data_IF_222930752490
#
_entry.id   IF_222930752490
#
_cell.length_a   1.000
_cell.length_b   1.000
_cell.length_c   1.000
_cell.angle_alpha   90.00
_cell.angle_beta   90.00
_cell.angle_gamma   90.00
#
_symmetry.space_group_name_H-M   'P 1'
#
loop_
_entity.id
_entity.type
_entity.pdbx_description
1 polymer ?
#
# COMPACT_ATOMS: atom_id res chain seq x y z
N UNK A 1 -22.94 -48.09 11.85
CA UNK A 1 -21.71 -47.52 12.07
C UNK A 1 -21.03 -46.38 10.48
N UNK A 2 -21.37 -45.87 10.53
CA UNK A 2 -20.72 -45.22 9.10
C UNK A 2 -19.68 -43.97 9.82
N UNK A 3 -18.14 -44.25 9.70
CA UNK A 3 -16.92 -43.88 9.55
C UNK A 3 -16.95 -42.56 9.20
N UNK A 4 -16.82 -41.68 9.91
CA UNK A 4 -16.84 -39.86 9.36
C UNK A 4 -15.07 -39.93 9.25
N UNK A 5 -15.55 -39.69 8.08
CA UNK A 5 -13.54 -39.08 7.16
C UNK A 5 -13.79 -37.79 8.05
N UNK A 6 -13.03 -37.35 8.65
CA UNK A 6 -12.27 -35.70 9.15
C UNK A 6 -11.27 -36.11 8.11
N UNK A 7 -11.65 -34.78 6.69
CA UNK A 7 -10.72 -34.48 5.86
C UNK A 7 -10.30 -33.13 6.75
N UNK A 8 -8.71 -33.85 6.71
CA UNK A 8 -7.33 -32.61 7.57
C UNK A 8 -7.56 -31.98 6.00
N UNK A 9 -7.96 -30.42 6.96
CA UNK A 9 -7.71 -29.49 5.79
C UNK A 9 -6.32 -29.09 5.68
N UNK A 10 -6.05 -28.94 4.22
CA UNK A 10 -4.73 -28.77 3.23
C UNK A 10 -4.35 -27.26 4.06
N UNK A 11 -3.34 -27.18 4.61
CA UNK A 11 -2.47 -26.19 5.42
C UNK A 11 -2.41 -25.52 3.97
N UNK A 12 -2.50 -24.11 3.81
CA UNK A 12 -2.01 -23.63 2.90
C UNK A 12 -0.74 -23.09 2.60
N UNK A 13 0.02 -23.53 2.08
CA UNK A 13 1.43 -23.26 1.58
C UNK A 13 1.58 -21.85 1.84
N UNK A 14 2.08 -21.26 2.16
CA UNK A 14 2.81 -19.56 2.59
C UNK A 14 2.93 -19.04 0.87
N UNK A 15 2.43 -18.05 0.46
CA UNK A 15 2.67 -17.86 -0.85
C UNK A 15 4.24 -17.29 -0.70
N UNK A 16 4.78 -17.46 -2.02
CA UNK A 16 6.25 -17.66 -2.57
C UNK A 16 7.18 -16.11 -2.57
N UNK A 17 7.64 -16.12 -1.61
CA UNK A 17 8.36 -14.64 -1.75
C UNK A 17 9.69 -14.86 -2.56
N UNK A 18 10.30 -14.24 -3.17
CA UNK A 18 11.83 -14.29 -3.59
C UNK A 18 12.47 -13.74 -2.59
N UNK A 19 13.50 -13.95 -2.85
CA UNK A 19 14.73 -14.39 -1.33
C UNK A 19 15.79 -12.99 -2.15
N UNK A 20 15.79 -12.26 -3.40
CA UNK A 20 16.42 -11.58 -4.10
C UNK A 20 15.67 -10.12 -3.79
N UNK A 21 16.76 -9.50 -3.48
CA UNK A 21 16.42 -7.77 -3.68
C UNK A 21 16.70 -7.11 -4.54
N UNK A 22 16.27 -6.52 -5.78
CA UNK A 22 16.51 -5.87 -6.77
C UNK A 22 16.95 -3.87 -6.28
N UNK A 23 17.92 -3.66 -7.03
CA UNK A 23 17.90 -2.35 -7.07
C UNK A 23 17.00 -1.77 -8.37
N UNK A 24 15.94 -0.70 -8.27
CA UNK A 24 15.34 -0.14 -8.92
C UNK A 24 14.64 -1.59 -9.63
N UNK A 25 14.04 -0.89 -11.24
CA UNK A 25 12.91 -1.34 -11.96
C UNK A 25 13.74 -2.66 -12.62
N UNK A 26 12.77 -4.10 -12.90
CA UNK A 26 13.24 -4.93 -13.58
C UNK A 26 14.44 -4.39 -15.10
N UNK A 27 15.09 -5.41 -15.31
CA UNK A 27 15.29 -5.43 -16.69
C UNK A 27 15.22 -5.28 -17.68
N UNK A 28 14.60 -6.88 -17.69
CA UNK A 28 13.59 -7.44 -18.78
C UNK A 28 11.28 -6.85 -18.08
N UNK A 29 11.08 -6.31 -18.83
CA UNK A 29 9.65 -5.69 -18.21
C UNK A 29 8.70 -6.48 -18.95
N UNK A 30 8.88 -7.55 -19.52
CA UNK A 30 7.87 -8.58 -20.25
C UNK A 30 6.91 -9.33 -19.35
N UNK A 31 5.29 -9.27 -19.74
CA UNK A 31 4.77 -10.01 -18.48
C UNK A 31 4.48 -8.55 -17.63
N UNK A 32 4.83 -7.52 -17.31
CA UNK A 32 4.48 -6.66 -16.37
C UNK A 32 3.46 -5.48 -16.42
N UNK A 33 2.29 -5.22 -15.90
CA UNK A 33 1.09 -4.69 -15.85
C UNK A 33 1.80 -3.22 -16.39
N UNK A 34 1.13 -2.25 -17.07
CA UNK A 34 1.03 -1.15 -17.68
C UNK A 34 1.09 -0.13 -16.27
N UNK A 35 0.92 -0.29 -15.55
CA UNK A 35 0.48 0.31 -13.89
C UNK A 35 1.72 0.44 -13.29
N UNK A 36 2.17 -1.15 -13.19
CA UNK A 36 3.65 -0.55 -12.91
C UNK A 36 4.74 -0.61 -13.11
N UNK A 37 4.64 -0.68 -14.89
CA UNK A 37 5.54 -0.02 -15.23
C UNK A 37 5.75 1.73 -15.16
N UNK A 38 4.27 2.32 -15.29
CA UNK A 38 4.23 3.45 -14.64
C UNK A 38 4.65 4.04 -13.46
N UNK A 39 4.37 3.05 -12.71
CA UNK A 39 5.22 3.55 -11.40
C UNK A 39 6.52 3.57 -11.35
N UNK A 40 7.36 2.43 -12.24
CA UNK A 40 8.63 2.90 -12.14
C UNK A 40 8.85 3.99 -13.19
N UNK A 41 8.07 4.71 -14.30
CA UNK A 41 9.00 5.15 -14.57
C UNK A 41 8.80 6.78 -14.28
N UNK A 42 7.42 6.75 -13.16
CA UNK A 42 7.65 8.30 -12.50
C UNK A 42 8.65 8.31 -11.71
N UNK A 43 8.77 6.95 -10.89
CA UNK A 43 10.43 6.69 -9.83
C UNK A 43 11.61 7.37 -10.50
N UNK A 44 11.90 7.07 -11.28
CA UNK A 44 12.96 7.16 -12.46
C UNK A 44 12.93 8.41 -12.73
N UNK A 45 12.39 9.31 -13.51
CA UNK A 45 11.94 10.75 -13.52
C UNK A 45 12.17 11.38 -12.38
N UNK A 46 11.52 11.26 -11.13
CA UNK A 46 12.58 12.05 -9.82
C UNK A 46 13.32 11.75 -9.70
N UNK A 47 13.90 10.64 -10.24
CA UNK A 47 15.47 10.25 -9.52
C UNK A 47 15.46 9.40 -8.16
N UNK A 48 14.09 9.09 -7.74
CA UNK A 48 13.96 8.01 -6.62
C UNK A 48 14.63 7.11 -6.56
N UNK A 49 15.19 6.40 -5.81
CA UNK A 49 16.10 5.04 -5.87
C UNK A 49 14.91 4.43 -5.30
N UNK A 50 15.01 3.29 -5.39
CA UNK A 50 14.51 2.15 -4.70
C UNK A 50 14.65 0.35 -4.94
N UNK A 51 14.39 -0.38 -3.55
CA UNK A 51 14.64 -1.78 -3.58
C UNK A 51 13.25 -2.29 -3.93
N UNK A 52 13.48 -3.43 -4.32
CA UNK A 52 12.29 -3.97 -5.09
C UNK A 52 12.76 -5.87 -4.45
N UNK A 53 11.37 -6.54 -4.29
CA UNK A 53 11.35 -7.59 -4.15
C UNK A 53 9.85 -8.27 -4.65
N UNK A 54 9.77 -9.19 -5.49
CA UNK A 54 8.89 -9.57 -6.59
C UNK A 54 8.33 -11.25 -5.45
N UNK A 55 7.36 -11.53 -5.53
CA UNK A 55 6.62 -12.41 -4.77
C UNK A 55 4.99 -12.43 -5.22
N UNK A 56 5.09 -13.28 -5.18
CA UNK A 56 2.82 -14.20 -4.84
C UNK A 56 2.40 -13.37 -4.06
N UNK A 57 1.21 -12.64 -5.12
CA UNK A 57 -0.25 -12.31 -3.77
C UNK A 57 -0.24 -12.45 -2.90
N UNK A 58 0.54 -11.22 -1.63
CA UNK A 58 0.21 -11.54 -0.61
C UNK A 58 -0.98 -11.21 0.29
N UNK A 59 -1.52 -12.03 1.17
CA UNK A 59 -2.71 -12.02 1.81
C UNK A 59 -2.31 -12.02 3.42
N UNK A 60 -1.43 -12.84 3.86
CA UNK A 60 -0.87 -12.88 5.11
C UNK A 60 -0.01 -11.96 6.15
N UNK A 61 -0.25 -11.99 7.25
CA UNK A 61 0.41 -10.76 8.06
C UNK A 61 2.32 -12.30 7.96
N UNK A 62 2.43 -13.13 8.43
CA UNK A 62 3.29 -13.89 8.10
C UNK A 62 4.54 -13.67 6.56
N UNK A 63 3.57 -13.70 5.54
CA UNK A 63 4.09 -13.13 4.43
C UNK A 63 4.85 -11.48 4.19
N UNK A 64 3.70 -10.87 4.91
CA UNK A 64 4.12 -9.46 5.13
C UNK A 64 5.66 -9.39 5.85
N UNK A 65 5.57 -10.01 7.45
CA UNK A 65 6.86 -9.98 7.89
C UNK A 65 8.03 -10.54 7.26
N UNK A 66 8.21 -11.40 6.47
CA UNK A 66 9.31 -11.55 5.37
C UNK A 66 9.83 -10.76 4.55
N UNK A 67 8.75 -9.87 3.88
CA UNK A 67 9.27 -8.80 2.83
C UNK A 67 9.96 -7.45 3.57
N UNK A 68 8.93 -7.00 4.92
CA UNK A 68 9.95 -6.81 5.68
C UNK A 68 11.34 -6.80 5.95
N UNK A 69 11.52 -7.63 6.24
CA UNK A 69 13.15 -8.51 6.75
C UNK A 69 14.31 -7.67 5.65
N UNK A 70 13.59 -8.44 4.36
CA UNK A 70 14.30 -8.57 3.13
C UNK A 70 14.40 -7.22 2.66
N UNK A 71 13.31 -6.32 2.68
CA UNK A 71 13.39 -4.93 2.20
C UNK A 71 13.91 -3.82 3.13
N UNK A 72 13.93 -4.27 4.15
CA UNK A 72 14.49 -3.66 5.90
C UNK A 72 13.34 -2.59 6.14
N UNK A 73 12.26 -2.68 5.69
CA UNK A 73 11.47 -1.53 5.60
C UNK A 73 10.46 -2.10 6.07
N UNK A 74 9.06 -2.11 6.99
CA UNK A 74 8.17 -2.04 7.48
C UNK A 74 6.77 -1.74 6.43
N UNK A 75 6.33 -2.69 5.65
CA UNK A 75 5.49 -1.88 4.83
C UNK A 75 3.86 -1.70 5.53
N UNK A 76 3.78 -1.04 4.39
CA UNK A 76 2.67 0.47 5.16
C UNK A 76 0.88 -0.51 4.96
N UNK A 77 0.39 -0.34 5.80
CA UNK A 77 -1.21 -0.97 5.81
C UNK A 77 -1.72 0.41 4.78
N UNK A 78 -2.42 0.42 3.45
CA UNK A 78 -2.67 0.89 3.05
C UNK A 78 -4.11 1.05 3.19
N UNK A 79 -5.08 1.97 3.79
CA UNK A 79 -6.63 1.75 4.11
C UNK A 79 -7.03 2.68 2.17
N UNK A 80 -8.15 2.79 1.73
CA UNK A 80 -9.25 3.26 0.81
C UNK A 80 -10.13 3.37 1.57
N UNK A 81 -10.64 4.89 2.27
CA UNK A 81 -11.61 4.72 2.85
C UNK A 81 -12.70 6.26 2.18
N UNK A 82 -14.45 6.05 2.47
CA UNK A 82 -14.63 7.06 1.89
C UNK A 82 -15.72 7.35 3.04
N UNK A 83 -16.68 8.36 2.49
CA UNK A 83 -17.83 8.54 3.20
C UNK A 83 -19.21 7.51 2.33
N UNK A 84 -20.41 8.12 3.22
CA UNK A 84 -21.35 7.25 2.77
C UNK A 84 -22.02 7.74 1.62
N UNK A 85 -22.22 9.03 1.36
CA UNK A 85 -22.11 9.38 -0.16
C UNK A 85 -21.34 9.22 -1.31
N UNK A 86 -19.94 8.70 -1.12
CA UNK A 86 -19.11 8.73 -2.30
C UNK A 86 -18.63 9.44 -2.71
N UNK A 87 -18.85 10.82 -1.82
CA UNK A 87 -17.85 12.10 -2.48
C UNK A 87 -17.09 12.60 -1.88
N UNK A 88 -16.47 12.12 -0.99
CA UNK A 88 -15.04 12.18 0.18
C UNK A 88 -14.39 11.04 -0.07
N UNK A 89 -12.99 11.22 -0.41
CA UNK A 89 -12.20 9.93 -0.44
C UNK A 89 -11.18 10.08 0.47
N UNK A 90 -10.40 9.02 0.88
CA UNK A 90 -9.54 8.99 1.62
C UNK A 90 -8.25 8.06 1.56
N UNK A 91 -7.41 7.83 1.41
CA UNK A 91 -5.45 6.93 1.48
C UNK A 91 -4.81 7.21 3.08
N UNK A 92 -5.68 6.60 3.71
CA UNK A 92 -4.68 6.44 4.90
C UNK A 92 -2.93 5.49 4.43
N UNK A 93 -2.23 5.72 5.22
CA UNK A 93 -0.98 4.94 4.95
C UNK A 93 -0.70 4.73 6.72
N UNK A 94 -0.44 3.69 7.43
CA UNK A 94 -0.51 3.43 8.95
C UNK A 94 0.62 1.99 8.89
N UNK A 95 1.01 1.79 9.99
CA UNK A 95 1.61 0.81 10.50
C UNK A 95 0.80 -0.34 10.05
N UNK A 96 1.21 -1.72 9.66
CA UNK A 96 0.93 -2.61 9.40
C UNK A 96 0.10 -3.45 10.00
N UNK A 97 1.51 -3.81 11.60
CA UNK A 97 0.57 -3.97 12.75
C UNK A 97 -0.54 -3.27 13.99
N UNK A 98 -0.69 -1.68 13.33
CA UNK A 98 -1.53 -1.27 14.15
C UNK A 98 -3.09 -1.23 14.03
N UNK A 99 -4.33 -1.62 14.88
CA UNK A 99 -5.11 -1.60 14.47
C UNK A 99 -5.79 -0.36 14.22
N UNK A 100 -6.47 -0.53 12.90
CA UNK A 100 -7.58 0.56 12.76
C UNK A 100 -9.02 0.75 12.78
N UNK A 101 -9.01 2.14 13.72
CA UNK A 101 -10.18 1.79 14.62
C UNK A 101 -10.45 3.09 14.17
N UNK A 102 -11.92 2.97 13.11
CA UNK A 102 -12.60 3.65 12.38
C UNK A 102 -12.83 5.29 13.35
N UNK A 103 -13.42 5.15 14.00
CA UNK A 103 -14.15 6.03 15.21
C UNK A 103 -13.11 7.24 15.35
N UNK A 104 -11.86 6.78 16.26
CA UNK A 104 -10.35 7.61 16.15
C UNK A 104 -10.19 8.24 14.83
N UNK A 105 -9.77 7.37 14.09
CA UNK A 105 -9.41 8.03 12.67
C UNK A 105 -10.80 9.07 12.15
N UNK A 106 -11.84 9.13 11.94
CA UNK A 106 -12.46 9.89 12.03
C UNK A 106 -12.77 11.31 12.49
N UNK A 107 -12.36 10.85 13.90
CA UNK A 107 -12.40 12.19 15.18
C UNK A 107 -10.79 13.14 14.54
N UNK A 108 -9.97 12.49 13.86
CA UNK A 108 -8.73 13.21 14.09
C UNK A 108 -8.90 13.87 12.70
N UNK A 109 -9.36 13.35 11.38
CA UNK A 109 -9.50 14.52 10.58
C UNK A 109 -10.76 15.34 10.40
N UNK A 110 -11.30 14.93 11.33
CA UNK A 110 -13.14 15.76 11.19
C UNK A 110 -13.96 15.16 10.35
N UNK A 111 -14.19 13.99 10.22
CA UNK A 111 -14.67 13.40 9.37
C UNK A 111 -16.08 12.51 9.79
N UNK A 112 -17.25 12.75 9.04
CA UNK A 112 -18.40 11.76 9.39
C UNK A 112 -17.63 10.37 9.50
N UNK A 113 -18.44 9.56 9.81
CA UNK A 113 -17.92 8.02 9.84
C UNK A 113 -17.84 7.71 8.49
N UNK A 114 -16.45 7.01 8.27
CA UNK A 114 -16.23 6.27 7.23
C UNK A 114 -16.59 4.92 6.98
N UNK A 115 -16.46 4.21 5.44
CA UNK A 115 -15.93 3.00 5.65
C UNK A 115 -15.35 2.45 4.08
N UNK A 116 -14.82 1.47 4.07
CA UNK A 116 -13.78 1.17 2.64
C UNK A 116 -14.48 1.18 1.68
N UNK A 117 -13.86 2.06 1.09
CA UNK A 117 -14.48 2.79 -0.34
C UNK A 117 -14.35 1.32 -1.25
N UNK A 118 -15.67 1.05 -2.15
CA UNK A 118 -16.06 0.04 -3.09
C UNK A 118 -14.80 -0.42 -3.84
N UNK A 119 -14.32 -0.93 -4.50
CA UNK A 119 -12.86 -1.39 -5.89
C UNK A 119 -13.14 -0.24 -7.18
N UNK A 120 -14.39 -0.33 -7.73
CA UNK A 120 -15.08 0.77 -8.63
C UNK A 120 -14.21 2.27 -8.24
N UNK A 121 -14.08 2.71 -6.98
CA UNK A 121 -13.25 3.73 -6.91
C UNK A 121 -11.96 3.69 -6.63
N UNK A 122 -11.51 2.66 -6.13
CA UNK A 122 -10.03 1.95 -6.04
C UNK A 122 -9.72 2.15 -7.61
N UNK A 123 -9.99 1.63 -8.70
CA UNK A 123 -9.89 1.67 -10.06
C UNK A 123 -9.92 3.12 -10.40
N UNK A 124 -10.87 3.72 -9.76
CA UNK A 124 -11.27 5.19 -10.81
C UNK A 124 -10.64 5.72 -10.44
N UNK A 125 -10.11 6.21 -9.38
CA UNK A 125 -8.96 7.58 -8.73
C UNK A 125 -7.50 6.61 -8.94
N UNK A 126 -6.84 5.51 -8.58
CA UNK A 126 -5.48 4.90 -7.93
C UNK A 126 -5.13 4.02 -9.31
N UNK A 127 -5.96 3.15 -10.11
CA UNK A 127 -5.60 2.57 -10.96
C UNK A 127 -5.29 1.10 -10.13
N UNK A 128 -5.63 0.90 -9.08
CA UNK A 128 -5.71 0.04 -8.07
C UNK A 128 -6.64 -1.16 -8.25
N UNK A 129 -6.31 -2.44 -7.52
CA UNK A 129 -7.22 -3.12 -7.28
C UNK A 129 -7.68 -3.68 -6.05
N UNK A 130 -8.11 -4.20 -4.65
CA UNK A 130 -8.14 -4.79 -3.89
C UNK A 130 -6.43 -5.88 -3.87
N UNK A 131 -5.76 -5.64 -2.42
CA UNK A 131 -4.10 -5.69 -2.16
C UNK A 131 -3.52 -5.42 -2.51
N UNK A 132 -3.68 -4.11 -3.49
CA UNK A 132 -2.54 -3.58 -4.20
C UNK A 132 -2.75 -1.87 -3.62
N UNK A 133 -3.38 -1.60 -3.19
CA UNK A 133 -3.48 -0.32 -2.22
C UNK A 133 -2.18 0.12 -1.97
N UNK A 134 -1.62 1.58 -2.45
CA UNK A 134 -0.35 2.02 -2.41
C UNK A 134 -0.33 3.79 -2.44
N UNK A 135 -0.05 4.17 -2.01
CA UNK A 135 -0.11 5.45 -1.97
C UNK A 135 1.17 6.40 -3.82
N UNK A 136 1.70 5.12 -4.08
CA UNK A 136 2.13 5.81 -5.17
C UNK A 136 0.76 5.91 -6.25
N UNK A 137 -0.11 5.26 -6.14
CA UNK A 137 -1.55 5.13 -6.76
C UNK A 137 -1.73 6.54 -6.78
N UNK A 138 -1.34 7.66 -6.08
CA UNK A 138 -1.93 8.96 -6.56
C UNK A 138 -1.24 9.53 -7.31
N UNK A 139 -0.45 9.25 -8.27
CA UNK A 139 -0.39 9.44 -10.12
C UNK A 139 -1.24 9.30 -10.61
N UNK A 140 -2.39 8.62 -10.68
CA UNK A 140 -3.34 8.87 -11.41
C UNK A 140 -4.72 9.43 -10.88
N UNK A 141 -5.12 10.22 -9.71
CA UNK A 141 -5.76 10.85 -9.31
C UNK A 141 -4.93 12.08 -9.69
N UNK A 142 -5.00 13.18 -10.40
CA UNK A 142 -4.85 14.11 -11.36
C UNK A 142 -6.01 14.92 -11.01
N UNK A 143 -7.23 14.77 -10.72
CA UNK A 143 -8.12 15.73 -10.05
C UNK A 143 -8.31 16.02 -8.56
N UNK A 144 -7.46 15.32 -7.70
CA UNK A 144 -6.96 15.74 -6.18
C UNK A 144 -8.73 15.25 -5.75
N UNK A 145 -9.11 14.27 -6.16
CA UNK A 145 -10.33 13.30 -5.21
C UNK A 145 -9.86 13.17 -4.05
N UNK A 146 -8.90 11.67 -4.05
CA UNK A 146 -8.45 11.16 -2.82
C UNK A 146 -7.42 12.52 -1.46
N UNK A 147 -7.61 12.53 -0.39
CA UNK A 147 -6.65 13.28 0.12
C UNK A 147 -6.41 11.65 0.98
N UNK A 148 -4.74 12.14 0.89
CA UNK A 148 -3.52 11.44 1.63
C UNK A 148 -4.25 11.54 3.24
N UNK A 149 -3.92 10.50 3.99
CA UNK A 149 -3.57 10.46 5.02
C UNK A 149 -2.65 9.79 5.73
N UNK A 150 -1.75 10.26 6.39
CA UNK A 150 -0.53 9.61 7.01
C UNK A 150 -0.29 9.51 9.05
N UNK A 151 0.17 8.48 8.98
CA UNK A 151 -0.10 7.79 10.86
C UNK A 151 1.17 8.67 11.01
N UNK A 152 1.61 9.15 12.21
CA UNK A 152 2.51 9.68 12.65
C UNK A 152 3.78 8.74 12.78
N UNK A 153 3.42 7.63 13.17
CA UNK A 153 4.59 6.39 13.22
C UNK A 153 5.44 6.14 12.17
N UNK A 154 4.45 6.35 10.76
CA UNK A 154 5.03 6.38 9.44
C UNK A 154 6.15 6.94 9.06
N UNK A 155 5.42 8.38 9.74
CA UNK A 155 6.57 9.91 9.32
C UNK A 155 7.44 9.88 9.60
N UNK A 156 7.95 8.79 11.22
CA UNK A 156 9.16 9.34 11.84
C UNK A 156 10.16 7.59 11.25
N UNK A 157 9.44 7.01 10.36
CA UNK A 157 10.22 6.24 9.80
C UNK A 157 11.42 6.97 8.56
N UNK A 158 12.74 6.24 8.18
CA UNK A 158 13.64 6.62 6.94
C UNK A 158 13.39 6.35 5.80
N UNK A 159 12.41 5.12 5.98
CA UNK A 159 12.14 4.27 4.63
C UNK A 159 10.24 4.08 4.67
N UNK A 160 9.96 3.65 3.80
CA UNK A 160 8.13 3.37 3.35
C UNK A 160 8.58 2.20 2.58
N UNK A 161 7.76 1.12 2.50
CA UNK A 161 6.91 0.07 2.10
C UNK A 161 5.80 -0.04 1.12
N UNK A 162 6.02 -0.05 0.05
CA UNK A 162 4.98 0.12 -0.68
C UNK A 162 4.58 -0.79 -1.99
N UNK A 163 3.46 -0.67 -2.64
CA UNK A 163 3.13 -1.77 -3.64
C UNK A 163 3.29 -0.59 -4.83
N UNK A 164 4.23 -0.91 -6.15
CA UNK A 164 4.06 -0.37 -7.16
C UNK A 164 2.61 -0.76 -7.87
N UNK A 165 1.44 -0.34 -7.59
CA UNK A 165 0.10 -0.51 -7.71
C UNK A 165 -0.34 -1.68 -7.92
N UNK A 166 0.47 -2.97 -7.92
CA UNK A 166 0.39 -4.33 -7.80
C UNK A 166 0.28 -4.81 -6.56
N UNK A 167 0.21 -6.46 -6.49
CA UNK A 167 0.20 -6.73 -5.23
C UNK A 167 1.61 -8.11 -5.59
N UNK A 168 1.92 -8.10 -6.50
CA UNK A 168 2.98 -9.65 -7.26
C UNK A 168 4.62 -8.29 -6.84
N UNK A 169 4.93 -7.48 -6.25
CA UNK A 169 5.82 -7.18 -6.24
C UNK A 169 6.13 -5.77 -4.91
N UNK A 170 7.14 -5.71 -4.33
CA UNK A 170 7.36 -4.43 -3.08
C UNK A 170 8.01 -3.92 -2.77
N UNK A 171 8.47 -2.45 -3.02
CA UNK A 171 9.20 -1.41 -3.09
C UNK A 171 9.74 -0.68 -1.58
N UNK A 172 10.99 -0.67 -1.90
CA UNK A 172 11.05 0.09 -0.12
C UNK A 172 11.81 1.43 -1.24
N UNK A 173 11.29 2.93 -0.78
CA UNK A 173 11.71 3.88 -1.08
C UNK A 173 11.91 4.71 0.41
N UNK A 174 12.93 5.48 0.32
CA UNK A 174 12.90 6.88 1.18
C UNK A 174 11.90 7.53 1.72
N UNK A 175 11.48 7.81 2.44
CA UNK A 175 10.30 8.54 3.31
C UNK A 175 10.47 10.09 2.67
N UNK A 176 12.10 10.84 3.08
CA UNK A 176 11.97 12.17 2.10
C UNK A 176 11.80 12.44 1.10
N UNK A 177 11.90 10.93 0.11
CA UNK A 177 11.74 11.10 -1.38
C UNK A 177 9.98 11.04 -1.94
N UNK A 178 9.49 10.06 -0.55
CA UNK A 178 8.37 10.16 -0.75
C UNK A 178 7.82 12.02 -0.81
N UNK A 179 8.16 12.31 0.49
CA UNK A 179 7.53 13.68 1.00
C UNK A 179 8.05 15.10 0.14
N UNK A 180 8.93 15.10 -0.79
CA UNK A 180 9.68 15.83 -1.60
C UNK A 180 9.76 15.87 -2.53
N UNK A 181 9.81 14.89 -3.41
CA UNK A 181 9.78 14.88 -4.89
C UNK A 181 8.51 13.83 -5.21
N UNK A 182 7.74 12.83 -4.48
CA UNK A 182 6.66 12.15 -5.10
C UNK A 182 5.64 13.10 -4.73
N UNK A 183 5.37 13.82 -3.33
CA UNK A 183 3.96 14.23 -3.25
C UNK A 183 3.68 15.58 -4.35
N UNK A 184 5.08 16.45 -4.50
CA UNK A 184 4.93 17.34 -4.86
C UNK A 184 4.73 17.13 -6.27
N UNK A 185 5.35 16.42 -6.66
CA UNK A 185 5.25 15.79 -8.39
C UNK A 185 3.68 15.26 -8.55
N UNK A 186 2.87 14.90 -8.40
CA UNK A 186 1.44 14.82 -8.06
C UNK A 186 1.18 15.68 -7.56
N UNK A 187 1.08 16.39 -7.03
CA UNK A 187 0.22 17.53 -6.14
C UNK A 187 -0.88 16.79 -5.39
N UNK A 188 0.04 16.20 -4.41
CA UNK A 188 -0.62 15.85 -2.76
C UNK A 188 -0.07 16.07 -1.85
N UNK A 189 -0.85 16.81 -1.38
CA UNK A 189 -0.87 17.01 0.87
C UNK A 189 -1.18 16.53 1.60
N UNK A 190 -0.98 15.97 2.49
CA UNK A 190 -1.24 14.92 3.59
C UNK A 190 -1.81 15.73 4.79
N UNK A 191 -2.60 14.95 5.62
CA UNK A 191 -3.17 15.03 6.98
C UNK A 191 -1.97 14.17 7.66
N UNK A 192 -1.54 14.80 8.75
CA UNK A 192 -1.22 13.88 9.90
C UNK A 192 -1.98 13.67 10.90
N UNK A 193 -2.00 12.27 11.16
CA UNK A 193 -2.73 11.56 12.53
C UNK A 193 -2.01 10.73 13.55
N UNK A 194 -2.33 10.39 14.68
CA UNK A 194 -1.28 9.97 15.51
C UNK A 194 -2.57 9.06 15.71
N UNK A 195 -2.56 7.69 15.59
CA UNK A 195 -3.38 6.55 15.77
C UNK A 195 -3.14 6.06 16.59
N UNK A 196 -4.00 5.47 17.49
CA UNK A 196 -3.63 4.67 18.72
C UNK A 196 -2.80 3.07 18.61
N UNK A 197 -1.80 2.62 19.23
CA UNK A 197 -1.35 1.58 19.25
C UNK A 197 -2.82 0.85 20.40
N UNK A 198 -3.30 -0.05 19.64
CA UNK A 198 -3.72 -1.12 21.26
C UNK A 198 -2.93 -2.48 21.77
#
# INVERSE_FOLDING_TARGET
>A
MEDGKITTGQAASLPFVEQTVYHGRPADETGRLLKEIRTYDILDKLKIPFTRVDHQEIATVEACGELDKLLKSPLCKNLFLCNSQKTRFYLLMMPGRKRFITKEFCRQIGSPRLSFAPEEYMVKYLDITPGSVSVLGLANDTKKQVQLVIDRDILQGETVGCHPCINTSSLCIAMKDLLEKFLPYVEHDYIEVDLPWE
#
